data_IF_458189846779
#
_entry.id   IF_458189846779
#
_cell.length_a   1.000
_cell.length_b   1.000
_cell.length_c   1.000
_cell.angle_alpha   90.00
_cell.angle_beta   90.00
_cell.angle_gamma   90.00
#
_symmetry.space_group_name_H-M   'P 1'
#
loop_
_entity.id
_entity.type
_entity.pdbx_description
1 polymer ?
#
# COMPACT_ATOMS: atom_id res chain seq x y z
N UNK A 1 -2.52 19.75 -12.22
CA UNK A 1 -2.76 19.66 -13.90
C UNK A 1 -4.42 18.94 -13.64
N UNK A 2 -4.93 19.23 -14.90
CA UNK A 2 -6.04 18.36 -14.96
C UNK A 2 -5.72 16.90 -15.10
N UNK A 3 -6.38 15.87 -15.36
CA UNK A 3 -6.20 14.92 -15.59
C UNK A 3 -6.41 14.13 -16.81
N UNK A 4 -5.89 14.14 -17.72
CA UNK A 4 -5.66 13.29 -19.15
C UNK A 4 -5.14 12.01 -19.44
N UNK A 5 -5.99 11.39 -20.06
CA UNK A 5 -5.65 9.81 -20.47
C UNK A 5 -4.25 9.97 -21.38
N UNK A 6 -3.67 9.08 -21.16
CA UNK A 6 -2.13 9.51 -21.56
C UNK A 6 -1.81 8.37 -23.12
N UNK A 7 -3.25 7.77 -23.41
CA UNK A 7 -2.86 6.65 -24.36
C UNK A 7 -3.56 7.28 -25.57
N UNK A 8 -4.27 6.74 -26.97
CA UNK A 8 -4.86 7.21 -27.61
C UNK A 8 -5.63 6.12 -28.90
N UNK A 9 -7.05 6.13 -29.66
CA UNK A 9 -7.31 5.53 -30.73
C UNK A 9 -7.32 3.83 -29.48
N UNK A 10 -6.85 2.80 -31.12
CA UNK A 10 -7.45 1.79 -30.67
C UNK A 10 -6.00 1.17 -29.49
N UNK A 11 -5.30 1.34 -29.04
CA UNK A 11 -4.27 1.25 -27.92
C UNK A 11 -5.37 0.83 -26.86
N UNK A 12 -5.52 -0.35 -26.19
CA UNK A 12 -5.05 -1.54 -25.22
C UNK A 12 -5.09 -0.42 -23.70
N UNK A 13 -5.93 0.12 -23.33
CA UNK A 13 -6.94 0.91 -22.11
C UNK A 13 -7.11 -0.22 -20.74
N UNK A 14 -7.85 -1.18 -21.39
CA UNK A 14 -8.15 -2.02 -19.87
C UNK A 14 -8.32 -3.10 -20.44
N UNK A 15 -7.88 -4.12 -19.85
CA UNK A 15 -8.20 -5.47 -20.60
C UNK A 15 -8.32 -6.49 -19.25
N UNK A 16 -9.60 -6.71 -19.16
CA UNK A 16 -9.99 -7.86 -18.31
C UNK A 16 -10.50 -9.09 -18.93
N UNK A 17 -10.72 -10.12 -18.03
CA UNK A 17 -11.11 -11.16 -18.97
C UNK A 17 -12.27 -11.09 -19.47
N UNK A 18 -13.53 -10.11 -18.50
CA UNK A 18 -15.14 -10.23 -19.52
C UNK A 18 -15.69 -8.69 -19.97
N UNK A 19 -14.31 -7.92 -20.15
CA UNK A 19 -14.42 -6.16 -20.55
C UNK A 19 -13.01 -5.96 -20.90
N UNK A 20 -12.77 -5.84 -22.07
CA UNK A 20 -11.65 -4.81 -23.06
C UNK A 20 -11.91 -3.48 -22.85
N UNK A 21 -11.58 -2.37 -23.18
CA UNK A 21 -11.44 -1.19 -23.61
C UNK A 21 -9.68 -0.53 -24.32
N UNK A 22 -9.86 -0.35 -25.77
CA UNK A 22 -9.39 0.94 -26.53
C UNK A 22 -9.52 1.67 -25.66
N UNK A 23 -8.49 3.04 -25.88
CA UNK A 23 -8.39 4.38 -25.34
C UNK A 23 -9.89 5.00 -26.14
N UNK A 24 -9.65 5.26 -27.13
CA UNK A 24 -10.85 5.53 -27.84
C UNK A 24 -12.07 5.05 -27.20
N UNK A 25 -12.31 3.81 -26.94
CA UNK A 25 -13.78 3.40 -26.43
C UNK A 25 -13.89 3.89 -24.78
N UNK A 26 -12.67 3.50 -24.44
CA UNK A 26 -13.09 3.89 -22.51
C UNK A 26 -13.32 5.54 -22.84
N UNK A 27 -12.73 6.79 -23.65
CA UNK A 27 -12.77 7.81 -23.49
C UNK A 27 -14.51 8.11 -24.02
N UNK A 28 -14.78 7.29 -24.89
CA UNK A 28 -16.32 7.36 -25.14
C UNK A 28 -17.42 7.19 -24.12
N UNK A 29 -17.06 5.68 -23.20
CA UNK A 29 -17.64 5.53 -22.10
C UNK A 29 -17.24 6.43 -20.89
N UNK A 30 -16.23 7.45 -20.64
CA UNK A 30 -16.17 8.44 -20.13
C UNK A 30 -17.23 9.58 -19.91
N UNK A 31 -17.35 9.71 -21.18
CA UNK A 31 -18.06 10.51 -21.80
C UNK A 31 -19.70 10.55 -21.39
N UNK A 32 -19.96 9.13 -21.79
CA UNK A 32 -21.31 8.43 -21.53
C UNK A 32 -21.93 8.61 -20.35
N UNK A 33 -21.09 8.18 -19.23
CA UNK A 33 -20.83 8.27 -17.60
C UNK A 33 -20.98 9.71 -17.18
N UNK A 34 -20.78 10.61 -17.64
CA UNK A 34 -20.86 11.93 -17.48
C UNK A 34 -22.02 12.42 -18.05
N UNK A 35 -22.66 11.73 -19.65
CA UNK A 35 -23.89 12.99 -19.28
C UNK A 35 -25.21 11.96 -18.85
N UNK A 36 -24.95 10.40 -18.40
CA UNK A 36 -26.10 9.60 -17.26
C UNK A 36 -26.15 10.44 -16.14
N UNK A 37 -25.06 11.02 -15.46
CA UNK A 37 -24.86 10.99 -14.17
C UNK A 37 -24.72 12.83 -13.66
N UNK A 38 -25.01 14.00 -14.97
CA UNK A 38 -25.13 14.79 -15.13
C UNK A 38 -24.07 15.63 -13.82
N UNK A 39 -24.30 17.25 -14.42
CA UNK A 39 -24.05 18.35 -13.42
C UNK A 39 -24.92 18.28 -11.87
N UNK A 40 -24.38 18.36 -11.02
CA UNK A 40 -25.01 18.29 -9.32
C UNK A 40 -25.06 16.64 -8.59
N UNK A 41 -24.55 15.91 -9.10
CA UNK A 41 -24.42 14.71 -8.03
C UNK A 41 -22.98 15.31 -7.28
N UNK A 42 -23.34 15.11 -5.60
CA UNK A 42 -22.30 15.92 -5.19
C UNK A 42 -20.72 14.92 -4.87
N UNK A 43 -21.24 13.16 -5.46
CA UNK A 43 -19.85 12.65 -5.52
C UNK A 43 -20.48 11.62 -6.50
N UNK A 44 -19.64 10.97 -6.92
CA UNK A 44 -19.72 9.61 -7.28
C UNK A 44 -18.81 8.88 -6.74
N UNK A 45 -19.65 7.32 -6.69
CA UNK A 45 -19.87 6.45 -6.01
C UNK A 45 -19.03 4.98 -7.06
N UNK A 46 -17.54 4.80 -6.71
CA UNK A 46 -17.03 3.92 -7.39
C UNK A 46 -17.19 2.19 -6.30
N UNK A 47 -17.29 2.85 -5.11
CA UNK A 47 -16.52 1.73 -4.53
C UNK A 47 -17.64 0.19 -4.73
N UNK A 48 -18.65 -0.18 -5.35
CA UNK A 48 -19.10 -1.17 -5.34
C UNK A 48 -19.36 -1.68 -6.76
N UNK A 49 -18.56 -0.90 -7.89
CA UNK A 49 -18.43 -1.18 -9.32
C UNK A 49 -17.22 -2.11 -9.25
N UNK A 50 -17.91 -2.60 -10.69
CA UNK A 50 -16.46 -3.78 -11.63
C UNK A 50 -15.38 -3.11 -11.83
N UNK A 51 -14.33 -3.38 -11.52
CA UNK A 51 -12.87 -2.62 -11.87
C UNK A 51 -12.90 -1.31 -13.17
N UNK A 52 -13.50 -2.84 -14.77
CA UNK A 52 -13.62 -1.43 -16.11
C UNK A 52 -14.55 -0.23 -15.17
N UNK A 53 -15.38 -0.48 -14.86
CA UNK A 53 -16.67 0.32 -14.16
C UNK A 53 -16.33 1.72 -13.34
N UNK A 54 -15.63 0.77 -12.45
CA UNK A 54 -15.07 1.96 -11.01
C UNK A 54 -14.03 2.84 -12.20
N UNK A 55 -12.74 2.08 -12.90
CA UNK A 55 -12.18 3.15 -13.44
C UNK A 55 -12.75 4.31 -14.34
N UNK A 56 -13.47 3.85 -15.35
CA UNK A 56 -14.15 4.78 -15.57
C UNK A 56 -15.31 5.88 -14.91
N UNK A 57 -15.78 5.69 -13.56
CA UNK A 57 -15.99 6.58 -12.99
C UNK A 57 -14.95 7.22 -12.47
N UNK A 58 -14.10 6.98 -12.37
CA UNK A 58 -13.11 7.46 -11.58
C UNK A 58 -12.53 8.94 -12.46
N UNK A 59 -12.16 8.35 -13.67
CA UNK A 59 -11.96 9.00 -15.00
C UNK A 59 -13.14 10.23 -15.27
N UNK A 60 -13.88 9.82 -15.24
CA UNK A 60 -15.76 10.60 -15.13
C UNK A 60 -15.40 11.78 -14.43
N UNK A 61 -14.98 11.21 -12.94
CA UNK A 61 -15.53 12.58 -11.87
C UNK A 61 -13.86 13.30 -11.91
N UNK A 62 -12.78 12.85 -12.21
CA UNK A 62 -11.64 13.55 -12.75
C UNK A 62 -11.53 14.59 -14.17
N UNK A 63 -12.19 14.06 -15.34
CA UNK A 63 -12.64 15.10 -15.82
C UNK A 63 -13.96 16.08 -15.64
N UNK A 64 -14.55 16.08 -14.97
CA UNK A 64 -15.70 16.98 -14.60
C UNK A 64 -15.28 17.87 -13.66
N UNK A 65 -14.38 17.09 -12.65
CA UNK A 65 -14.01 18.06 -11.63
C UNK A 65 -15.29 17.39 -10.32
N UNK A 66 -15.83 16.57 -10.05
CA UNK A 66 -16.72 16.26 -9.40
C UNK A 66 -15.96 14.57 -8.28
N UNK A 67 -16.21 15.10 -7.30
CA UNK A 67 -15.35 14.10 -6.07
C UNK A 67 -16.00 12.55 -6.61
N UNK A 68 -14.84 11.34 -6.22
CA UNK A 68 -15.43 10.21 -6.36
C UNK A 68 -15.00 9.31 -5.05
N UNK A 69 -15.48 8.73 -4.60
CA UNK A 69 -15.59 7.51 -3.53
C UNK A 69 -14.82 6.35 -3.92
N UNK A 70 -14.10 5.80 -3.53
CA UNK A 70 -13.36 4.66 -3.53
C UNK A 70 -13.16 4.21 -2.29
N UNK A 71 -14.43 3.02 -1.67
CA UNK A 71 -13.80 2.48 -0.38
C UNK A 71 -14.51 0.92 0.06
N UNK A 72 -14.12 1.02 0.81
CA UNK A 72 -14.39 -0.72 1.15
C UNK A 72 -15.94 -0.47 1.92
N UNK A 73 -16.89 -1.18 0.51
CA UNK A 73 -18.54 -1.18 1.02
C UNK A 73 -18.67 -1.74 2.65
N UNK A 74 -17.80 -2.64 2.90
CA UNK A 74 -18.20 -3.03 4.27
C UNK A 74 -17.56 -2.49 5.57
N UNK A 75 -16.80 -1.64 5.51
CA UNK A 75 -15.99 -1.17 6.42
C UNK A 75 -16.05 0.63 6.08
N UNK A 76 -16.73 1.12 5.34
CA UNK A 76 -17.04 2.31 4.93
C UNK A 76 -17.25 3.58 6.51
N UNK A 77 -15.99 4.46 6.39
CA UNK A 77 -16.56 5.18 7.29
C UNK A 77 -17.60 6.72 7.66
N UNK A 78 -18.00 6.61 8.13
CA UNK A 78 -18.97 7.53 8.47
C UNK A 78 -18.39 9.08 7.72
N UNK A 79 -18.90 10.20 7.04
CA UNK A 79 -18.45 11.17 6.02
C UNK A 79 -20.26 11.90 5.76
N UNK A 80 -19.84 13.06 7.21
CA UNK A 80 -21.14 14.16 7.48
C UNK A 80 -20.75 15.09 6.23
N UNK A 81 -19.11 15.57 5.60
CA UNK A 81 -18.90 16.31 5.16
C UNK A 81 -18.02 15.99 3.75
N UNK A 82 -17.94 16.46 2.47
CA UNK A 82 -17.41 16.54 1.30
C UNK A 82 -16.55 17.79 1.33
N UNK A 83 -15.10 17.49 1.04
CA UNK A 83 -14.72 19.19 0.97
C UNK A 83 -14.68 19.72 -0.30
N UNK A 84 -14.69 20.91 -0.67
CA UNK A 84 -15.57 21.20 -1.75
C UNK A 84 -14.41 21.45 -2.78
N UNK A 85 -12.86 21.56 -2.25
CA UNK A 85 -11.64 20.97 -3.14
C UNK A 85 -11.49 19.40 -3.11
N UNK A 86 -12.12 18.80 -2.45
CA UNK A 86 -12.17 17.26 -3.16
C UNK A 86 -12.41 16.55 -4.08
N UNK A 87 -10.99 15.55 -4.41
CA UNK A 87 -11.41 14.90 -5.72
C UNK A 87 -11.50 13.33 -5.44
N UNK A 88 -10.85 12.99 -4.78
CA UNK A 88 -10.54 11.33 -4.16
C UNK A 88 -11.07 11.56 -2.82
N UNK A 89 -12.18 10.53 -2.40
CA UNK A 89 -12.49 10.56 -0.78
C UNK A 89 -12.40 8.56 -0.72
N UNK A 90 -11.38 8.51 -0.29
CA UNK A 90 -11.08 7.19 0.54
C UNK A 90 -10.92 6.75 1.97
N UNK A 91 -10.66 5.84 2.65
CA UNK A 91 -10.11 5.36 3.78
C UNK A 91 -9.12 4.68 3.98
N UNK A 92 -8.40 4.98 5.35
CA UNK A 92 -7.31 4.11 5.71
C UNK A 92 -8.19 2.71 5.70
N UNK A 93 -6.47 1.66 5.65
CA UNK A 93 -7.15 0.19 5.08
C UNK A 93 -7.06 -0.25 6.86
N UNK A 94 -7.52 0.35 8.47
CA UNK A 94 -7.86 -0.06 9.07
C UNK A 94 -6.97 -1.34 10.12
N UNK A 95 -5.60 -0.76 9.78
CA UNK A 95 -4.98 -1.58 10.60
C UNK A 95 -4.68 -1.46 11.94
N UNK A 96 -5.12 -0.46 12.00
CA UNK A 96 -4.86 0.18 13.64
C UNK A 96 -6.51 0.09 14.58
N UNK A 97 -7.85 -0.13 13.55
CA UNK A 97 -8.92 -0.30 13.90
C UNK A 97 -9.45 0.14 12.86
N UNK A 98 -10.84 0.93 13.40
CA UNK A 98 -11.48 1.60 12.10
C UNK A 98 -11.45 2.56 11.23
N UNK A 99 -11.61 2.38 9.84
CA UNK A 99 -11.42 3.39 8.96
C UNK A 99 -11.43 4.55 9.21
N UNK A 100 -10.49 4.88 8.87
CA UNK A 100 -10.84 6.74 9.18
C UNK A 100 -11.41 7.46 7.44
N UNK A 101 -12.26 8.46 7.38
CA UNK A 101 -11.75 9.01 6.14
C UNK A 101 -11.01 9.89 5.77
N UNK A 102 -10.55 10.22 4.28
CA UNK A 102 -9.55 10.68 3.98
C UNK A 102 -10.35 11.17 2.46
N UNK A 103 -10.19 12.81 2.39
CA UNK A 103 -10.32 13.19 1.57
C UNK A 103 -9.05 13.85 0.30
N UNK A 104 -8.86 14.19 -0.88
CA UNK A 104 -7.86 14.68 -1.76
C UNK A 104 -8.02 15.68 -2.96
N UNK A 105 -7.17 16.57 -2.80
CA UNK A 105 -7.40 17.73 -4.05
C UNK A 105 -7.07 16.69 -5.05
N UNK A 106 -7.36 16.53 -6.47
CA UNK A 106 -7.03 16.04 -7.67
C UNK A 106 -5.32 16.40 -8.08
N UNK A 107 -4.54 17.69 -7.16
CA UNK A 107 -3.19 18.16 -7.37
C UNK A 107 -2.52 17.04 -6.65
N UNK A 108 -2.96 17.01 -5.10
CA UNK A 108 -2.44 16.07 -4.02
C UNK A 108 -2.20 14.86 -4.37
N UNK A 109 -2.36 13.93 -5.80
CA UNK A 109 -2.41 13.22 -6.38
C UNK A 109 -1.90 12.90 -7.48
N UNK A 110 -2.51 13.40 -8.25
CA UNK A 110 -2.12 13.23 -9.64
C UNK A 110 -0.34 14.17 -10.30
N UNK A 111 0.27 15.22 -9.46
CA UNK A 111 0.91 15.59 -9.77
C UNK A 111 2.42 14.93 -8.86
N UNK A 112 1.98 13.92 -8.35
CA UNK A 112 2.98 13.17 -8.36
C UNK A 112 3.35 11.81 -8.76
N UNK A 113 2.70 11.61 -10.23
CA UNK A 113 2.98 11.10 -11.16
C UNK A 113 4.14 11.36 -12.35
N UNK A 114 4.61 12.56 -12.74
CA UNK A 114 5.86 12.73 -13.57
C UNK A 114 7.22 11.73 -12.39
N UNK A 115 7.30 12.47 -11.04
CA UNK A 115 7.96 12.04 -10.18
C UNK A 115 7.89 9.94 -10.43
N UNK A 116 6.66 9.79 -9.54
CA UNK A 116 6.64 7.84 -9.77
C UNK A 116 6.85 7.47 -11.24
N UNK A 117 6.65 7.83 -12.52
CA UNK A 117 6.80 7.89 -14.01
C UNK A 117 8.52 7.70 -13.94
N UNK A 118 9.50 8.24 -13.36
CA UNK A 118 10.94 8.49 -13.73
C UNK A 118 10.98 7.56 -12.78
N UNK A 119 10.48 7.44 -11.74
CA UNK A 119 11.05 6.28 -10.76
C UNK A 119 10.89 4.77 -11.15
N UNK A 120 9.83 4.84 -12.14
CA UNK A 120 9.17 3.42 -12.09
C UNK A 120 9.41 2.78 -13.50
N UNK A 121 10.02 3.87 -14.74
CA UNK A 121 9.74 3.43 -15.92
C UNK A 121 9.12 3.25 -16.69
N UNK A 122 7.42 3.32 -16.30
CA UNK A 122 6.28 2.83 -16.74
C UNK A 122 5.86 3.32 -18.01
N UNK A 123 6.04 3.08 -19.16
CA UNK A 123 5.23 3.35 -20.14
C UNK A 123 4.28 2.75 -21.12
N UNK A 124 3.98 3.50 -22.39
CA UNK A 124 2.91 2.98 -22.84
C UNK A 124 2.82 1.86 -23.50
N UNK A 125 3.62 1.07 -23.53
CA UNK A 125 3.86 -0.49 -23.81
C UNK A 125 3.16 -1.63 -22.78
N UNK A 126 3.45 -1.06 -21.88
CA UNK A 126 2.92 -2.13 -20.32
C UNK A 126 1.87 -2.27 -19.83
N UNK A 127 1.25 -3.80 -19.84
CA UNK A 127 0.53 -3.69 -18.88
C UNK A 127 0.44 -3.76 -17.38
N UNK A 128 -0.53 -3.28 -16.42
CA UNK A 128 0.02 -3.19 -14.99
C UNK A 128 -1.03 -3.59 -14.47
N UNK A 129 -1.12 -5.40 -13.72
CA UNK A 129 -1.66 -5.74 -13.35
C UNK A 129 -2.46 -5.67 -11.66
N UNK A 130 -3.56 -5.27 -12.23
CA UNK A 130 -4.18 -5.15 -10.79
C UNK A 130 -4.25 -5.96 -9.56
N UNK A 131 -3.61 -6.22 -8.41
CA UNK A 131 -3.47 -7.68 -7.19
C UNK A 131 -4.63 -7.69 -6.88
N UNK A 132 -5.74 -6.61 -6.62
CA UNK A 132 -6.45 -6.32 -5.16
C UNK A 132 -7.48 -5.59 -5.72
N UNK A 133 -8.71 -5.48 -5.04
CA UNK A 133 -9.53 -3.75 -4.81
C UNK A 133 -9.12 -2.67 -4.96
N UNK A 134 -9.54 -1.44 -5.55
CA UNK A 134 -9.39 -0.38 -6.10
C UNK A 134 -9.48 0.39 -4.67
N UNK A 135 -10.16 -0.05 -3.68
CA UNK A 135 -10.51 0.67 -2.17
C UNK A 135 -9.09 0.59 -1.53
N UNK A 136 -7.90 -0.47 -1.83
CA UNK A 136 -6.93 -0.01 -1.81
C UNK A 136 -5.88 1.05 -2.50
N UNK A 137 -5.44 2.15 -2.17
CA UNK A 137 -4.88 3.16 -2.52
C UNK A 137 -3.95 2.82 -3.80
N UNK A 138 -3.47 1.85 -2.94
CA UNK A 138 -2.09 1.52 -4.06
C UNK A 138 -2.74 1.35 -5.47
N UNK A 139 -3.27 0.59 -5.58
CA UNK A 139 -4.13 -0.62 -6.72
C UNK A 139 -4.82 0.63 -7.86
N UNK A 140 -5.21 1.30 -6.60
CA UNK A 140 -5.99 2.97 -7.49
C UNK A 140 -5.09 3.44 -8.30
N UNK A 141 -3.99 3.55 -6.95
CA UNK A 141 -3.31 4.95 -7.73
C UNK A 141 -2.24 4.28 -9.28
N UNK A 142 -1.89 3.09 -9.04
CA UNK A 142 -1.06 2.35 -9.82
C UNK A 142 -1.83 2.08 -11.19
N UNK A 143 -3.47 1.82 -11.05
CA UNK A 143 -4.52 1.81 -12.29
C UNK A 143 -4.36 2.88 -12.86
N UNK A 144 -4.58 4.50 -12.43
CA UNK A 144 -5.06 5.44 -12.65
C UNK A 144 -3.76 6.43 -13.25
N UNK A 145 -2.27 6.09 -12.85
CA UNK A 145 -1.34 6.22 -13.20
C UNK A 145 -0.32 5.34 -14.44
N UNK A 146 -1.18 4.11 -14.57
CA UNK A 146 -1.16 3.58 -15.61
C UNK A 146 -2.03 4.07 -16.69
N UNK A 147 -3.24 4.22 -16.79
CA UNK A 147 -4.30 5.40 -17.89
C UNK A 147 -3.52 6.74 -18.24
N UNK A 148 -3.04 7.16 -17.41
CA UNK A 148 -2.49 8.92 -17.36
C UNK A 148 -0.98 8.23 -18.28
N UNK A 149 -0.27 7.38 -18.11
CA UNK A 149 0.85 7.01 -18.89
C UNK A 149 0.56 5.93 -20.48
N UNK A 150 -0.53 6.25 -20.89
CA UNK A 150 -0.98 5.65 -21.85
C UNK A 150 -0.55 3.77 -21.85
N UNK A 151 -0.60 3.30 -20.67
CA UNK A 151 0.14 1.85 -20.70
C UNK A 151 -1.59 1.28 -20.28
N UNK A 152 -1.94 -0.49 -20.35
CA UNK A 152 -2.99 -1.25 -20.01
C UNK A 152 -2.95 -1.03 -18.91
N UNK A 153 -4.39 -1.51 -18.19
CA UNK A 153 -4.83 -1.95 -16.88
C UNK A 153 -4.98 -3.86 -17.44
N UNK A 154 -4.51 -4.57 -16.21
CA UNK A 154 -5.18 -5.52 -16.36
C UNK A 154 -4.79 -6.63 -15.22
N UNK A 155 -6.31 -7.51 -15.60
CA UNK A 155 -5.92 -8.66 -14.64
C UNK A 155 -5.45 -9.79 -14.93
N UNK A 156 -4.87 -9.90 -16.05
CA UNK A 156 -4.49 -11.44 -16.70
C UNK A 156 -2.72 -10.97 -16.03
N UNK A 157 -2.35 -12.31 -15.79
CA UNK A 157 -0.83 -12.09 -15.02
C UNK A 157 -0.12 -12.78 -16.62
N UNK A 158 -0.78 -13.27 -17.17
CA UNK A 158 0.17 -13.83 -17.91
C UNK A 158 0.36 -12.29 -19.23
N UNK A 159 -0.38 -11.50 -19.20
CA UNK A 159 -0.32 -10.25 -19.97
C UNK A 159 0.79 -9.15 -19.33
N UNK A 160 0.86 -9.10 -17.76
CA UNK A 160 1.22 -8.21 -17.37
C UNK A 160 2.94 -8.28 -17.49
N UNK A 161 3.56 -7.02 -17.69
CA UNK A 161 4.94 -6.63 -17.57
C UNK A 161 5.04 -5.58 -16.39
N UNK A 162 3.88 -5.07 -15.45
CA UNK A 162 4.45 -4.30 -14.49
C UNK A 162 3.15 -4.79 -13.03
N UNK A 163 4.01 -4.96 -12.04
CA UNK A 163 2.58 -5.42 -10.86
C UNK A 163 3.01 -4.11 -9.68
N UNK A 164 1.54 -3.46 -8.81
CA UNK A 164 2.13 -2.70 -8.12
C UNK A 164 1.66 -4.09 -6.83
N UNK A 165 2.68 -4.14 -6.02
CA UNK A 165 2.21 -5.89 -5.04
C UNK A 165 3.00 -5.26 -3.31
N UNK A 166 2.24 -5.86 -2.35
CA UNK A 166 2.89 -5.56 -1.41
C UNK A 166 4.02 -7.33 -1.28
N UNK A 167 4.71 -7.23 -0.72
CA UNK A 167 5.81 -8.68 -0.16
C UNK A 167 5.03 -9.53 -0.51
N UNK A 168 4.06 -10.23 0.11
CA UNK A 168 3.24 -11.12 0.27
C UNK A 168 2.85 -11.65 -1.17
N UNK A 169 1.77 -10.19 -1.98
CA UNK A 169 1.24 -10.72 -3.22
C UNK A 169 2.45 -10.81 -4.26
N UNK A 170 3.79 -10.20 -4.26
CA UNK A 170 4.98 -10.53 -5.15
C UNK A 170 4.93 -12.12 -5.27
N UNK A 171 5.36 -12.86 -3.80
CA UNK A 171 5.40 -14.06 -3.97
C UNK A 171 4.39 -15.12 -4.70
N UNK A 172 3.45 -14.40 -4.54
CA UNK A 172 2.38 -15.30 -5.54
C UNK A 172 1.99 -14.87 -7.04
N UNK A 173 2.36 -13.80 -7.29
CA UNK A 173 2.39 -12.97 -8.91
C UNK A 173 3.70 -13.44 -9.84
N UNK A 174 4.40 -13.81 -9.30
CA UNK A 174 5.83 -13.65 -10.30
C UNK A 174 5.97 -15.25 -10.55
N UNK A 175 5.16 -15.89 -9.99
CA UNK A 175 5.23 -17.16 -10.82
C UNK A 175 4.12 -17.49 -12.08
N UNK A 176 3.01 -16.59 -11.76
CA UNK A 176 2.04 -16.38 -12.94
C UNK A 176 2.33 -15.50 -14.27
N UNK A 177 3.02 -14.69 -13.70
CA UNK A 177 3.28 -13.01 -14.61
C UNK A 177 4.99 -13.33 -15.42
N UNK A 178 4.57 -14.31 -16.24
CA UNK A 178 6.23 -14.81 -17.54
C UNK A 178 6.83 -13.50 -17.92
N UNK A 179 5.61 -12.62 -18.12
CA UNK A 179 6.68 -11.31 -18.80
C UNK A 179 6.78 -9.96 -18.25
N UNK A 180 6.57 -10.50 -16.92
CA UNK A 180 7.31 -9.29 -15.46
C UNK A 180 8.36 -9.10 -15.63
N UNK A 181 8.55 -7.78 -15.53
CA UNK A 181 9.53 -7.18 -15.98
C UNK A 181 10.07 -5.80 -14.83
N UNK A 182 9.01 -5.32 -14.37
CA UNK A 182 8.90 -4.90 -12.83
C UNK A 182 7.93 -4.64 -11.72
N UNK A 183 8.60 -5.04 -10.59
CA UNK A 183 7.40 -4.94 -9.91
C UNK A 183 7.72 -3.70 -9.03
N UNK A 184 6.47 -3.46 -8.84
CA UNK A 184 6.82 -1.84 -7.60
C UNK A 184 5.89 -2.36 -6.32
N UNK A 185 6.38 -2.33 -5.43
CA UNK A 185 6.63 -2.82 -3.91
C UNK A 185 6.28 -1.71 -2.79
N UNK A 186 5.31 -1.91 -2.33
CA UNK A 186 5.27 -0.60 -1.43
C UNK A 186 4.25 -1.31 -0.04
N UNK A 187 4.19 -0.26 0.67
CA UNK A 187 2.97 -0.77 2.07
C UNK A 187 3.26 -1.15 2.90
N UNK A 188 4.47 -2.23 3.03
CA UNK A 188 4.86 -2.63 3.64
C UNK A 188 6.66 -3.09 3.20
N UNK A 189 7.53 -2.97 3.85
CA UNK A 189 8.98 -3.04 3.70
C UNK A 189 9.13 -4.11 3.28
N UNK A 190 10.15 -4.30 1.85
CA UNK A 190 10.51 -5.32 0.93
C UNK A 190 11.09 -6.04 2.20
N UNK A 191 10.82 -7.70 1.98
CA UNK A 191 12.07 -8.45 2.68
C UNK A 191 12.72 -9.53 1.45
N UNK A 192 13.36 -9.71 2.22
CA UNK A 192 14.70 -10.35 1.62
C UNK A 192 14.25 -12.17 0.50
N UNK A 193 12.91 -12.50 1.42
CA UNK A 193 12.28 -13.86 0.47
C UNK A 193 11.47 -13.52 -0.73
N UNK A 194 10.77 -12.10 -0.24
CA UNK A 194 10.33 -11.22 -2.00
C UNK A 194 11.20 -11.07 -2.57
N UNK A 195 12.07 -10.53 -2.37
CA UNK A 195 13.28 -10.00 -3.43
C UNK A 195 13.66 -11.44 -4.15
N UNK A 196 14.14 -12.43 -3.69
CA UNK A 196 14.77 -13.71 -3.87
C UNK A 196 13.31 -14.27 -4.91
N UNK A 197 12.45 -14.17 -4.59
CA UNK A 197 10.83 -15.03 -5.66
C UNK A 197 11.49 -14.17 -7.19
N UNK A 198 12.14 -12.78 -7.07
CA UNK A 198 11.58 -11.60 -7.66
C UNK A 198 12.96 -11.69 -8.38
N UNK A 199 13.69 -12.46 -8.49
CA UNK A 199 15.19 -12.67 -9.02
C UNK A 199 14.94 -12.11 -10.71
N UNK A 200 15.78 -11.48 -11.15
CA UNK A 200 15.67 -11.23 -12.49
C UNK A 200 14.53 -10.01 -13.09
N UNK A 201 13.95 -9.58 -11.90
CA UNK A 201 12.78 -8.62 -11.51
C UNK A 201 13.21 -7.00 -11.31
N UNK A 202 12.95 -6.00 -12.16
CA UNK A 202 13.42 -4.89 -11.65
C UNK A 202 12.39 -4.24 -10.42
N UNK A 203 13.20 -4.03 -9.15
CA UNK A 203 12.08 -3.78 -7.97
C UNK A 203 11.97 -2.70 -7.56
N UNK A 204 11.12 -1.74 -7.78
CA UNK A 204 10.94 -0.50 -7.50
C UNK A 204 10.58 0.05 -6.24
N UNK A 205 10.77 0.20 -4.52
CA UNK A 205 10.12 -0.13 -3.62
C UNK A 205 9.79 1.64 -2.97
N UNK A 206 8.27 1.73 -3.07
CA UNK A 206 8.31 3.26 -2.41
C UNK A 206 7.73 3.06 -0.95
N UNK A 207 7.98 3.96 0.24
CA UNK A 207 7.45 4.06 1.03
C UNK A 207 6.37 5.34 1.31
N UNK A 208 5.43 5.27 2.01
CA UNK A 208 4.34 6.25 1.73
C UNK A 208 2.70 6.04 2.81
N UNK A 209 2.05 7.43 3.46
CA UNK A 209 1.04 6.56 3.79
C UNK A 209 0.02 7.24 3.47
N UNK A 210 -1.27 7.07 3.77
CA UNK A 210 -2.78 6.96 3.43
C UNK A 210 -2.72 8.53 3.51
N UNK A 211 -2.69 9.02 4.49
CA UNK A 211 -2.68 10.41 4.25
C UNK A 211 -1.60 11.36 3.37
N UNK A 212 -0.50 10.83 3.29
CA UNK A 212 0.73 11.19 2.14
C UNK A 212 0.97 10.80 0.55
N UNK A 213 0.34 9.78 0.37
CA UNK A 213 0.58 9.44 -0.97
C UNK A 213 1.96 8.71 -0.88
N UNK A 214 3.06 9.08 -1.65
CA UNK A 214 4.09 8.59 -1.77
C UNK A 214 5.04 9.76 -1.01
N UNK A 215 6.05 9.37 -0.28
CA UNK A 215 6.96 10.18 0.51
C UNK A 215 8.70 9.91 -0.03
N UNK A 216 8.67 8.29 -0.03
CA UNK A 216 10.33 8.18 -0.86
C UNK A 216 10.08 6.87 -1.09
N UNK A 217 10.96 6.96 -2.28
CA UNK A 217 10.99 5.63 -2.94
C UNK A 217 12.48 5.54 -3.78
N UNK A 218 13.43 3.65 -4.13
CA UNK A 218 14.35 3.60 -4.76
C UNK A 218 14.34 2.45 -5.46
N UNK A 219 15.12 2.14 -6.50
CA UNK A 219 15.18 1.26 -7.03
C UNK A 219 16.05 0.39 -6.85
N UNK A 220 15.66 -1.03 -6.44
CA UNK A 220 16.87 -2.16 -5.05
C UNK A 220 17.85 -2.27 -5.90
N UNK A 221 19.65 -2.53 -5.48
CA UNK A 221 19.23 -2.15 -4.10
C UNK A 221 19.38 -0.95 -3.17
N UNK A 222 19.32 0.12 -4.33
CA UNK A 222 19.62 1.89 -3.68
C UNK A 222 19.03 2.18 -3.05
N UNK A 223 19.45 3.17 -1.72
CA UNK A 223 19.10 3.44 -0.77
C UNK A 223 18.13 4.07 -1.30
N UNK A 224 16.48 4.01 -0.22
CA UNK A 224 15.34 4.63 0.03
C UNK A 224 15.10 6.93 0.49
N UNK A 225 14.92 6.99 -0.77
CA UNK A 225 15.44 8.58 -1.26
C UNK A 225 13.88 9.36 -1.12
N UNK A 226 13.72 10.52 -0.28
CA UNK A 226 12.76 11.36 -0.41
C UNK A 226 12.50 11.67 -1.70
N UNK A 227 10.72 11.77 -2.08
CA UNK A 227 10.36 12.32 -3.38
C UNK A 227 11.07 13.84 -3.53
N UNK A 228 11.34 14.13 -4.71
CA UNK A 228 11.58 15.82 -5.12
C UNK A 228 10.18 16.40 -4.21
N UNK A 229 10.68 17.33 -3.69
CA UNK A 229 9.39 18.41 -2.54
C UNK A 229 8.55 17.73 -1.40
N UNK A 230 9.31 16.70 -1.25
CA UNK A 230 8.75 15.95 -0.37
C UNK A 230 10.33 16.00 1.11
N UNK A 231 9.65 16.85 2.08
CA UNK A 231 10.79 17.18 3.34
C UNK A 231 10.64 16.36 4.13
N UNK A 232 11.62 15.80 5.42
CA UNK A 232 11.23 14.84 6.24
C UNK A 232 12.09 15.62 7.62
N UNK A 233 11.64 15.07 8.29
CA UNK A 233 12.14 15.55 9.98
C UNK A 233 12.03 14.44 11.02
N UNK A 234 12.69 14.61 12.04
CA UNK A 234 12.58 13.29 12.91
C UNK A 234 12.93 14.21 14.32
N UNK A 235 11.96 14.05 14.84
CA UNK A 235 11.29 14.27 16.11
C UNK A 235 11.35 13.59 17.02
N UNK A 236 12.57 13.81 17.73
CA UNK A 236 12.44 12.10 19.38
C UNK A 236 11.81 10.79 18.66
N UNK A 237 13.09 10.84 17.35
CA UNK A 237 13.26 9.32 16.32
C UNK A 237 11.95 8.94 15.58
N UNK A 238 10.59 9.71 15.80
CA UNK A 238 9.87 9.48 15.17
C UNK A 238 9.65 10.54 13.65
N UNK A 239 9.18 9.95 12.66
CA UNK A 239 9.22 10.64 10.91
C UNK A 239 7.82 11.75 11.14
N UNK A 240 8.35 12.90 10.96
CA UNK A 240 7.60 13.92 10.61
C UNK A 240 8.17 14.51 8.87
N UNK A 241 6.79 14.70 8.35
CA UNK A 241 7.00 14.20 6.54
C UNK A 241 6.09 16.22 6.36
N UNK A 242 6.82 16.75 5.75
CA UNK A 242 6.15 17.87 4.26
C UNK A 242 5.81 17.49 3.01
N UNK A 243 4.99 17.37 2.27
CA UNK A 243 4.59 17.18 1.41
C UNK A 243 3.59 17.25 0.42
N UNK A 244 3.88 18.04 -0.73
CA UNK A 244 2.38 18.05 -1.37
C UNK A 244 1.50 17.31 -1.99
N UNK A 245 1.82 15.77 -1.81
CA UNK A 245 0.76 14.91 -1.84
C UNK A 245 -0.06 14.68 -0.86
N UNK A 246 -0.20 15.61 0.11
CA UNK A 246 -1.04 15.66 1.63
C UNK A 246 -2.75 15.23 1.16
N UNK A 247 -3.67 14.34 1.97
CA UNK A 247 -4.98 14.79 1.55
C UNK A 247 -5.37 15.98 2.81
N UNK A 248 -6.63 16.72 2.19
CA UNK A 248 -7.26 17.71 2.58
C UNK A 248 -7.43 17.87 4.32
N UNK A 249 -6.65 19.10 5.21
CA UNK A 249 -7.16 19.22 6.35
C UNK A 249 -5.67 18.02 7.29
N UNK A 250 -4.57 18.20 6.84
CA UNK A 250 -3.37 17.44 7.70
C UNK A 250 -2.65 18.60 7.64
N UNK A 251 -1.96 19.34 9.07
CA UNK A 251 -1.38 19.88 9.08
C UNK A 251 0.04 20.21 8.29
N UNK A 252 0.77 20.85 7.98
CA UNK A 252 2.21 21.28 6.84
C UNK A 252 3.05 20.29 7.03
N UNK A 253 3.48 19.85 8.36
CA UNK A 253 4.24 18.83 8.78
C UNK A 253 3.34 17.43 9.49
N UNK A 254 3.09 16.68 8.95
CA UNK A 254 2.59 14.98 9.45
C UNK A 254 3.59 14.45 9.81
N UNK A 255 2.87 14.03 11.20
CA UNK A 255 3.98 13.05 11.71
C UNK A 255 3.22 11.55 11.48
N UNK A 256 4.10 10.61 10.75
CA UNK A 256 3.49 9.29 10.14
C UNK A 256 3.64 8.24 11.68
N UNK A 257 3.95 8.59 12.46
CA UNK A 257 4.03 7.73 14.01
C UNK A 257 5.37 6.29 13.34
N UNK A 258 6.26 6.56 12.55
CA UNK A 258 7.07 5.65 11.86
C UNK A 258 8.72 5.83 12.32
N UNK A 259 9.20 5.57 13.45
CA UNK A 259 10.12 5.27 13.45
C UNK A 259 11.25 5.64 12.38
N UNK A 260 12.22 6.50 12.20
CA UNK A 260 13.12 6.47 11.12
C UNK A 260 14.53 7.30 11.40
N UNK A 261 15.25 7.12 10.59
CA UNK A 261 16.48 7.43 10.68
C UNK A 261 16.28 8.58 8.95
N UNK A 262 16.93 9.82 9.08
CA UNK A 262 17.58 10.68 7.98
C UNK A 262 18.78 10.80 7.68
N UNK A 263 19.19 10.16 6.74
CA UNK A 263 20.92 10.22 6.99
C UNK A 263 20.90 11.84 5.74
N UNK A 264 22.49 11.68 4.85
CA UNK A 264 22.55 12.92 4.10
C UNK A 264 22.23 12.54 2.86
N UNK A 265 21.48 13.71 2.18
CA UNK A 265 21.00 13.64 0.65
C UNK A 265 19.45 13.02 0.81
N UNK A 266 19.25 13.20 1.96
CA UNK A 266 17.64 12.46 1.87
C UNK A 266 17.05 11.26 2.09
N UNK A 267 18.26 10.82 2.38
CA UNK A 267 18.22 9.22 2.46
C UNK A 267 17.20 8.37 4.07
N UNK A 268 15.88 7.43 3.34
CA UNK A 268 15.49 7.93 4.76
C UNK A 268 15.39 6.55 5.14
N UNK A 269 15.53 5.76 6.27
CA UNK A 269 15.79 4.66 6.92
C UNK A 269 14.21 4.53 7.65
N UNK A 270 13.37 3.77 7.40
CA UNK A 270 12.38 3.57 8.29
C UNK A 270 12.41 2.06 9.28
N UNK A 271 12.32 2.41 10.63
CA UNK A 271 12.80 1.09 11.66
C UNK A 271 11.22 0.53 12.20
N UNK A 272 10.07 1.05 11.52
CA UNK A 272 8.80 0.38 11.92
C UNK A 272 8.21 1.83 12.43
N UNK A 273 6.52 1.13 13.49
CA UNK A 273 5.91 1.89 13.81
C UNK A 273 6.23 2.28 15.11
N UNK A 274 5.81 3.60 15.82
CA UNK A 274 6.26 4.06 16.93
C UNK A 274 5.26 3.70 18.23
N UNK A 275 4.12 3.30 17.17
CA UNK A 275 2.60 2.62 18.25
C UNK A 275 2.53 1.30 18.25
N UNK A 276 3.66 0.53 17.28
CA UNK A 276 3.76 -0.96 17.87
C UNK A 276 5.36 -1.20 18.23
N UNK A 277 5.70 -0.23 18.73
CA UNK A 277 6.69 -0.13 19.94
C UNK A 277 6.06 -1.28 21.20
N UNK A 278 6.67 -2.28 21.51
CA UNK A 278 6.55 -2.93 22.96
C UNK A 278 7.11 -2.63 24.01
N UNK A 279 6.50 -1.65 25.11
CA UNK A 279 7.63 -1.60 26.27
C UNK A 279 7.97 -2.66 27.09
N UNK A 280 8.93 -3.44 26.91
CA UNK A 280 9.46 -4.24 27.93
C UNK A 280 10.24 -3.77 29.03
N UNK A 281 10.10 -3.76 30.08
CA UNK A 281 10.74 -3.10 31.27
C UNK A 281 11.47 -1.75 31.05
N UNK A 282 10.92 -0.86 30.24
CA UNK A 282 11.79 0.39 30.09
C UNK A 282 12.39 -0.06 28.89
N UNK A 283 12.81 -0.89 27.68
CA UNK A 283 12.82 -1.20 26.55
C UNK A 283 11.99 -1.12 25.35
N UNK A 284 12.47 -0.45 24.24
CA UNK A 284 11.31 -0.33 23.37
C UNK A 284 11.56 -1.46 22.18
N UNK A 285 10.48 -2.22 22.44
CA UNK A 285 10.86 -3.57 21.18
C UNK A 285 10.42 -2.86 19.73
N UNK A 286 10.31 -2.86 18.60
CA UNK A 286 9.75 -2.40 17.12
C UNK A 286 9.35 -4.01 16.66
N UNK A 287 7.99 -4.04 17.36
CA UNK A 287 6.62 -5.21 16.67
C UNK A 287 7.42 -5.69 15.25
N UNK A 288 7.73 -4.84 14.17
CA UNK A 288 7.79 -4.87 12.74
C UNK A 288 9.29 -5.39 12.73
N UNK A 289 10.29 -5.39 13.99
CA UNK A 289 11.49 -6.02 13.42
C UNK A 289 11.75 -7.47 14.25
N UNK A 290 10.80 -7.49 15.16
CA UNK A 290 10.75 -8.81 15.46
C UNK A 290 9.97 -9.65 14.42
N UNK A 291 8.70 -9.10 13.71
CA UNK A 291 8.40 -9.78 12.58
C UNK A 291 9.40 -10.13 11.40
N UNK A 292 9.69 -9.57 11.42
CA UNK A 292 10.69 -9.42 9.69
C UNK A 292 11.58 -10.25 10.51
N UNK A 293 12.44 -10.23 11.55
CA UNK A 293 13.50 -11.50 11.85
C UNK A 293 12.50 -12.88 11.93
N UNK A 294 11.50 -13.32 12.36
CA UNK A 294 10.93 -14.13 12.74
C UNK A 294 10.66 -14.62 11.24
N UNK A 295 9.96 -14.06 10.08
CA UNK A 295 10.08 -14.31 8.86
C UNK A 295 10.59 -14.77 8.12
N UNK A 296 12.36 -14.20 8.22
CA UNK A 296 13.36 -14.91 8.06
C UNK A 296 13.56 -16.33 8.39
N UNK A 297 13.14 -16.96 9.60
CA UNK A 297 13.11 -18.08 10.17
C UNK A 297 11.98 -19.51 9.25
N UNK A 298 13.37 -20.49 9.00
CA UNK A 298 13.15 -21.90 7.94
C UNK A 298 11.64 -22.52 8.75
N UNK A 299 10.49 -22.63 8.25
CA UNK A 299 9.00 -22.83 8.81
C UNK A 299 8.13 -21.89 9.12
N UNK A 300 8.58 -20.63 8.80
CA UNK A 300 7.21 -19.35 8.88
C UNK A 300 6.89 -19.04 7.64
N UNK A 301 6.25 -19.13 7.66
CA UNK A 301 4.92 -18.27 6.48
C UNK A 301 4.75 -16.92 6.75
N UNK A 302 4.02 -16.24 7.88
CA UNK A 302 3.88 -15.18 8.23
C UNK A 302 3.98 -14.67 9.41
N UNK A 303 4.52 -13.69 9.79
CA UNK A 303 4.14 -13.57 11.72
C UNK A 303 3.61 -12.27 11.76
N UNK A 304 3.19 -11.96 13.31
CA UNK A 304 2.27 -10.46 13.67
C UNK A 304 3.09 -10.84 15.36
N UNK A 305 3.21 -9.21 15.70
CA UNK A 305 3.57 -9.25 16.59
C UNK A 305 2.80 -8.04 17.43
N UNK A 306 2.80 -8.18 18.32
CA UNK A 306 1.57 -7.23 19.54
C UNK A 306 2.33 -7.33 20.89
N UNK A 307 2.25 -6.36 21.88
CA UNK A 307 2.21 -5.92 23.04
C UNK A 307 1.08 -6.45 23.76
N UNK A 308 1.77 -7.25 24.57
CA UNK A 308 0.99 -7.92 26.07
C UNK A 308 0.51 -7.10 27.21
N UNK A 309 -0.24 -6.81 28.01
CA UNK A 309 -0.16 -6.27 28.94
C UNK A 309 0.66 -7.50 30.23
N UNK A 310 1.89 -6.79 30.52
CA UNK A 310 2.70 -7.39 31.40
C UNK A 310 2.95 -7.45 32.88
N UNK A 311 2.32 -7.56 34.16
CA UNK A 311 1.77 -7.12 35.54
C UNK A 311 3.48 -6.41 36.04
N UNK A 312 4.52 -6.65 35.98
CA UNK A 312 6.09 -6.41 36.28
C UNK A 312 6.82 -5.68 35.05
N UNK A 313 6.82 -6.27 33.84
CA UNK A 313 7.53 -5.45 32.72
C UNK A 313 6.89 -4.03 31.89
N UNK A 314 5.35 -3.67 32.31
CA UNK A 314 4.21 -2.96 31.54
C UNK A 314 4.05 -4.26 30.67
N UNK A 315 4.56 -4.28 29.32
CA UNK A 315 4.42 -5.02 28.35
C UNK A 315 5.41 -6.29 27.88
N UNK A 316 5.01 -7.41 27.43
CA UNK A 316 5.92 -8.47 26.68
C UNK A 316 5.25 -8.75 25.11
N UNK A 317 6.32 -9.53 24.62
CA UNK A 317 5.95 -9.55 22.89
C UNK A 317 5.32 -10.92 22.99
N UNK A 318 4.15 -10.54 22.17
CA UNK A 318 3.43 -11.86 21.89
C UNK A 318 3.62 -12.20 20.67
N UNK A 319 4.01 -13.44 20.00
CA UNK A 319 3.64 -13.64 18.38
C UNK A 319 2.82 -14.29 17.82
N UNK A 320 2.42 -14.05 16.99
CA UNK A 320 1.55 -14.57 16.11
C UNK A 320 1.94 -15.70 14.57
N UNK A 321 1.99 -16.83 14.84
CA UNK A 321 2.83 -17.58 13.46
C UNK A 321 2.50 -18.28 13.16
N UNK A 322 1.89 -17.91 11.66
CA UNK A 322 1.59 -18.85 10.15
C UNK A 322 3.09 -20.11 9.98
N UNK A 323 2.93 -21.02 10.25
CA UNK A 323 3.96 -21.86 9.69
C UNK A 323 3.59 -22.36 8.35
N UNK A 324 4.52 -22.80 7.48
CA UNK A 324 4.62 -23.61 6.36
C UNK A 324 3.95 -25.12 5.93
N UNK A 325 4.57 -25.61 7.32
CA UNK A 325 4.00 -26.99 7.35
C UNK A 325 5.76 -27.67 7.39
N UNK A 326 6.59 -27.16 7.17
CA UNK A 326 7.96 -27.63 7.57
C UNK A 326 8.68 -27.60 8.80
N UNK A 327 8.40 -26.78 9.36
CA UNK A 327 8.83 -26.90 11.47
C UNK A 327 7.53 -26.96 12.11
N UNK A 328 7.69 -27.22 13.34
CA UNK A 328 7.26 -27.01 14.39
C UNK A 328 7.49 -25.88 15.21
N UNK A 329 6.19 -24.85 16.07
CA UNK A 329 6.51 -23.81 16.98
C UNK A 329 7.64 -24.25 17.66
N UNK A 330 8.07 -25.34 17.91
CA UNK A 330 8.99 -25.68 19.23
C UNK A 330 10.52 -25.03 18.67
N UNK A 331 10.47 -25.41 17.54
CA UNK A 331 11.87 -25.54 16.19
C UNK A 331 12.17 -23.58 16.11
N UNK A 332 10.97 -23.51 15.86
CA UNK A 332 10.93 -21.64 15.47
C UNK A 332 11.36 -20.97 17.13
N UNK A 333 10.73 -21.33 17.83
CA UNK A 333 11.12 -20.62 19.44
C UNK A 333 12.71 -21.13 19.59
N UNK A 334 13.46 -22.30 18.96
CA UNK A 334 14.46 -22.81 19.23
C UNK A 334 15.39 -21.76 18.38
N UNK A 335 14.88 -21.65 17.58
CA UNK A 335 15.63 -20.48 16.27
C UNK A 335 15.53 -18.58 16.62
N UNK A 336 14.62 -18.85 16.64
CA UNK A 336 14.30 -17.34 17.28
C UNK A 336 14.97 -16.51 18.80
N UNK A 337 15.15 -17.42 19.32
CA UNK A 337 15.85 -17.83 20.70
C UNK A 337 17.59 -16.99 20.52
N UNK A 338 17.87 -17.56 19.30
CA UNK A 338 20.14 -17.14 19.16
C UNK A 338 19.50 -16.23 17.84
N UNK A 339 18.69 -15.59 17.71
CA UNK A 339 18.34 -14.39 16.91
C UNK A 339 17.78 -13.42 17.47
N UNK A 340 17.30 -13.44 18.34
CA UNK A 340 16.36 -11.58 19.09
C UNK A 340 17.42 -11.44 20.35
N UNK A 341 17.18 -10.46 20.60
CA UNK A 341 17.69 -9.96 21.81
C UNK A 341 16.68 -10.25 22.97
N UNK A 342 16.95 -10.37 24.73
CA UNK A 342 15.90 -11.30 25.28
C UNK A 342 14.69 -10.19 25.61
N UNK A 343 14.82 -9.02 25.18
CA UNK A 343 13.50 -7.81 25.28
C UNK A 343 12.91 -8.41 24.22
N UNK A 344 13.11 -8.17 22.50
CA UNK A 344 12.15 -8.84 21.68
C UNK A 344 11.87 -10.23 21.51
N UNK A 345 12.78 -11.43 22.30
CA UNK A 345 12.07 -12.94 22.34
C UNK A 345 10.75 -12.73 22.71
N UNK A 346 9.40 -13.26 22.11
CA UNK A 346 8.36 -13.29 22.02
C UNK A 346 8.08 -14.11 23.38
N UNK A 347 7.30 -13.91 24.43
CA UNK A 347 7.01 -14.55 25.56
C UNK A 347 5.81 -15.49 25.34
N UNK A 348 4.91 -14.98 24.72
CA UNK A 348 3.66 -15.69 24.11
C UNK A 348 3.92 -16.25 22.70
N UNK A 349 3.71 -17.54 22.16
CA UNK A 349 3.59 -18.12 21.03
C UNK A 349 2.25 -18.37 20.64
N UNK A 350 1.31 -17.70 19.81
CA UNK A 350 0.05 -18.33 19.21
C UNK A 350 0.39 -18.70 17.66
N UNK A 351 0.63 -20.25 17.61
CA UNK A 351 0.41 -20.78 16.03
C UNK A 351 -1.11 -20.66 15.46
N UNK A 352 -0.93 -20.27 14.20
CA UNK A 352 -2.45 -20.12 13.74
C UNK A 352 -2.29 -20.98 12.25
N UNK A 353 -3.38 -21.27 11.63
CA UNK A 353 -3.56 -21.81 10.31
C UNK A 353 -3.49 -21.24 9.16
N UNK A 354 -4.16 -19.68 9.35
CA UNK A 354 -4.01 -18.53 8.34
C UNK A 354 -3.78 -17.35 8.71
N UNK A 355 -2.82 -16.10 8.69
CA UNK A 355 -2.64 -15.08 8.96
C UNK A 355 -3.42 -13.84 8.46
N UNK A 356 -4.43 -13.54 9.16
CA UNK A 356 -5.76 -12.30 8.71
C UNK A 356 -4.62 -11.10 8.39
N UNK A 357 -5.27 -11.38 6.65
CA UNK A 357 -4.86 -9.81 6.23
C UNK A 357 -5.92 -8.73 5.70
N UNK A 358 -5.40 -7.72 5.58
CA UNK A 358 -5.83 -6.13 4.86
C UNK A 358 -6.56 -6.71 3.34
N UNK A 359 -7.10 -5.96 3.21
CA UNK A 359 -7.90 -6.10 1.34
C UNK A 359 -6.53 -5.80 0.60
N UNK A 360 -5.25 -5.19 1.07
CA UNK A 360 -4.30 -4.81 0.37
C UNK A 360 -3.15 -5.76 0.57
N UNK A 361 -3.68 -7.02 1.47
CA UNK A 361 -2.28 -8.80 1.50
C UNK A 361 -1.57 -8.39 2.40
N UNK A 362 -1.63 -7.16 3.58
CA UNK A 362 -0.91 -6.70 4.48
C UNK A 362 -1.32 -7.79 5.86
N UNK A 363 -0.45 -8.13 6.90
CA UNK A 363 -1.20 -8.67 8.03
C UNK A 363 -1.72 -7.47 9.03
N UNK A 364 -2.99 -8.33 8.92
CA UNK A 364 -4.25 -6.74 9.68
C UNK A 364 -3.99 -7.29 11.46
N UNK A 365 -3.24 -6.68 12.13
CA UNK A 365 -2.46 -6.21 13.63
C UNK A 365 -3.90 -6.16 14.26
N UNK A 366 -4.63 -4.95 14.09
CA UNK A 366 -5.92 -4.97 14.65
C UNK A 366 -7.00 -6.14 15.10
N UNK A 367 -7.11 -6.77 13.97
CA UNK A 367 -7.54 -8.13 14.19
C UNK A 367 -6.76 -9.10 15.03
N UNK A 368 -5.48 -8.83 14.40
CA UNK A 368 -4.97 -9.80 15.80
C UNK A 368 -5.05 -9.66 17.21
N UNK A 369 -5.10 -8.07 17.33
CA UNK A 369 -5.02 -7.62 18.83
C UNK A 369 -6.59 -8.18 19.11
N UNK A 370 -7.32 -7.85 18.86
CA UNK A 370 -8.70 -8.22 19.13
C UNK A 370 -8.82 -9.65 19.25
N UNK A 371 -8.51 -10.39 18.02
CA UNK A 371 -8.16 -12.21 18.92
C UNK A 371 -7.62 -12.66 19.82
N UNK A 372 -7.25 -11.81 20.10
CA UNK A 372 -6.38 -12.28 21.41
C UNK A 372 -6.31 -11.48 22.17
N UNK A 373 -7.55 -10.53 22.47
CA UNK A 373 -8.28 -10.01 23.72
C UNK A 373 -9.29 -10.96 24.30
#
# INVERSE_FOLDING_TARGET
>A
MSFELGGSGDQPALDFEDRTYTYAELDRAIDRWILEHGPGTPAYDASTLPVPDALICVCAAARQGTAVIVEDPEARPDRSVIPLSAFLLVATSGSTGRPRPLARTAASWFDSFPAFTAITGIDATDYVLITGPLHATMHLFGAVHALWRGACVTDDPSRATVVHAVPAVLRDVVGKAPKLRTAIVAGTALDDGARAVADGIDIVEYYGAAELSLVAARRVPEPLRLLDGVDADIRDGLLYVRSPYCVIGVPEWFGVGDLAELGDNGELTVRGRGESAINVGGTTVVAEDVERILETLDGVAAAAVVGSPHSVLGETVTAVVELDGTAEIGEIRSRARRTLTKEALPRRWVPIESMPRTASGKVARGRVRDWLA
#
